data_IF_661068780717
#
_entry.id   IF_661068780717
#
_cell.length_a   1.000
_cell.length_b   1.000
_cell.length_c   1.000
_cell.angle_alpha   90.00
_cell.angle_beta   90.00
_cell.angle_gamma   90.00
#
_symmetry.space_group_name_H-M   'P 1'
#
loop_
_entity.id
_entity.type
_entity.pdbx_description
1 polymer ?
#
# COMPACT_ATOMS: atom_id res chain seq x y z
N UNK A 1 -6.92 0.20 -25.98
CA UNK A 1 -6.63 -0.64 -25.08
C UNK A 1 -6.29 0.27 -24.12
N UNK A 2 -7.73 0.11 -23.02
CA UNK A 2 -7.52 0.65 -21.78
C UNK A 2 -6.20 0.05 -20.84
N UNK A 3 -5.31 1.07 -21.01
CA UNK A 3 -4.21 0.58 -19.75
C UNK A 3 -4.82 0.58 -18.62
N UNK A 4 -5.06 -0.10 -17.41
CA UNK A 4 -5.65 0.38 -16.47
C UNK A 4 -4.72 1.31 -15.84
N UNK A 5 -5.23 2.10 -15.98
CA UNK A 5 -5.33 3.42 -14.73
C UNK A 5 -4.76 2.57 -13.25
N UNK A 6 -4.25 2.02 -13.00
CA UNK A 6 -3.77 2.07 -10.96
C UNK A 6 -4.24 3.29 -10.59
N UNK A 7 -5.27 3.51 -10.11
CA UNK A 7 -6.22 4.21 -9.18
C UNK A 7 -5.57 3.91 -7.80
N UNK A 8 -4.45 5.00 -7.29
CA UNK A 8 -4.38 6.04 -7.85
C UNK A 8 -2.90 5.78 -8.46
N UNK A 9 -2.75 6.91 -9.42
CA UNK A 9 -1.66 6.76 -10.43
C UNK A 9 0.06 7.22 -9.38
N UNK A 10 0.86 6.44 -10.03
CA UNK A 10 2.50 5.99 -9.77
C UNK A 10 2.67 7.84 -8.97
N UNK A 11 2.45 8.46 -9.73
CA UNK A 11 3.20 10.11 -9.47
C UNK A 11 2.46 10.95 -8.48
N UNK A 12 0.68 10.64 -8.01
CA UNK A 12 0.37 10.94 -6.95
C UNK A 12 0.84 10.21 -5.73
N UNK A 13 0.98 8.55 -5.48
CA UNK A 13 1.52 7.92 -4.71
C UNK A 13 3.06 8.35 -4.58
N UNK A 14 4.17 8.87 -5.48
CA UNK A 14 5.12 9.10 -5.34
C UNK A 14 5.06 10.96 -4.26
N UNK A 15 3.69 11.41 -4.39
CA UNK A 15 3.79 12.63 -3.11
C UNK A 15 3.69 12.25 -1.51
N UNK A 16 3.32 10.75 -1.73
CA UNK A 16 3.30 10.30 -0.46
C UNK A 16 4.84 9.76 0.39
N UNK A 17 5.79 9.37 -0.12
CA UNK A 17 6.98 8.75 -0.32
C UNK A 17 8.02 9.37 -0.40
N UNK A 18 9.05 9.45 0.06
CA UNK A 18 10.49 9.71 -0.39
C UNK A 18 11.11 9.13 -1.91
N UNK A 19 10.93 8.12 -2.13
CA UNK A 19 10.88 7.41 -3.63
C UNK A 19 10.22 6.33 -3.76
N UNK A 20 9.98 5.33 -5.09
CA UNK A 20 9.07 4.54 -5.37
C UNK A 20 9.86 3.18 -4.57
N UNK A 21 11.10 2.69 -4.37
CA UNK A 21 11.38 1.85 -3.35
C UNK A 21 10.82 1.67 -2.17
N UNK A 22 10.31 3.08 -1.10
CA UNK A 22 10.08 3.45 -0.46
C UNK A 22 8.39 3.23 -0.33
N UNK A 23 7.98 3.51 -1.65
CA UNK A 23 6.44 2.78 -2.01
C UNK A 23 6.38 1.88 -2.00
N UNK A 24 7.39 0.66 -2.18
CA UNK A 24 7.24 -0.73 -2.41
C UNK A 24 7.44 -1.41 -1.09
N UNK A 25 8.54 -1.11 -0.50
CA UNK A 25 8.65 -1.52 1.13
C UNK A 25 6.96 -0.94 1.53
N UNK A 26 6.85 0.14 1.79
CA UNK A 26 5.99 0.53 2.35
C UNK A 26 4.26 -0.52 2.17
N UNK A 27 4.11 -0.22 0.74
CA UNK A 27 2.68 -0.98 0.24
C UNK A 27 3.10 -2.57 0.64
N UNK A 28 4.11 -3.46 0.57
CA UNK A 28 4.25 -4.23 0.96
C UNK A 28 4.09 -4.56 2.73
N UNK A 29 4.80 -3.87 3.34
CA UNK A 29 4.28 -3.79 4.79
C UNK A 29 3.17 -4.01 5.13
N UNK A 30 2.17 -2.74 4.74
CA UNK A 30 0.99 -2.38 4.80
C UNK A 30 0.48 -3.71 4.60
N UNK A 31 0.55 -4.24 3.31
CA UNK A 31 -0.37 -5.84 3.13
C UNK A 31 -0.14 -6.82 3.71
N UNK A 32 1.08 -7.39 4.35
CA UNK A 32 1.54 -7.97 5.43
C UNK A 32 0.64 -8.41 6.59
N UNK A 33 0.56 -6.82 6.82
CA UNK A 33 -0.70 -6.06 8.84
C UNK A 33 -1.91 -6.75 8.08
N UNK A 34 -2.55 -6.31 7.07
CA UNK A 34 -3.52 -6.36 6.85
C UNK A 34 -3.97 -7.54 6.40
N UNK A 35 -3.23 -8.88 6.44
CA UNK A 35 -3.13 -10.20 5.75
C UNK A 35 -3.00 -10.95 7.22
N UNK A 36 -2.11 -10.00 8.10
CA UNK A 36 -2.45 -10.71 9.14
C UNK A 36 -3.29 -10.83 10.11
N UNK A 37 -3.86 -9.63 10.28
CA UNK A 37 -5.35 -9.02 10.57
C UNK A 37 -6.68 -9.73 10.25
N UNK A 38 -6.34 -10.40 8.98
CA UNK A 38 -7.54 -11.00 8.35
C UNK A 38 -7.17 -12.37 8.13
N UNK A 39 -6.56 -13.19 9.31
CA UNK A 39 -6.62 -14.27 9.51
C UNK A 39 -7.66 -14.90 10.19
N UNK A 40 -8.37 -14.58 10.88
CA UNK A 40 -9.95 -15.06 11.41
C UNK A 40 -10.77 -15.21 10.34
N UNK A 41 -10.45 -14.23 9.43
CA UNK A 41 -11.81 -14.14 8.70
C UNK A 41 -12.11 -15.53 7.88
N UNK A 42 -13.17 -15.92 7.81
CA UNK A 42 -13.35 -17.64 6.57
C UNK A 42 -12.85 -16.51 5.38
N UNK A 43 -11.89 -16.73 4.63
CA UNK A 43 -12.21 -16.23 3.83
C UNK A 43 -12.34 -16.97 2.02
N UNK A 44 -14.07 -16.60 1.82
CA UNK A 44 -14.53 -17.16 1.19
C UNK A 44 -14.44 -15.86 -0.42
N UNK A 45 -13.53 -15.13 -0.53
CA UNK A 45 -13.31 -13.31 -1.36
C UNK A 45 -12.14 -13.81 -1.14
N UNK A 46 -11.29 -13.49 -2.13
CA UNK A 46 -9.68 -13.28 -2.90
C UNK A 46 -10.11 -12.04 -2.37
N UNK A 47 -9.20 -11.69 -1.78
CA UNK A 47 -8.70 -10.44 -1.05
C UNK A 47 -7.02 -9.74 -1.76
N UNK A 48 -7.47 -8.57 -2.80
CA UNK A 48 -6.22 -8.04 -3.17
C UNK A 48 -5.32 -7.10 -1.96
N UNK A 49 -4.81 -7.45 -1.38
CA UNK A 49 -4.01 -6.63 -0.14
C UNK A 49 -3.39 -5.75 -0.70
N UNK A 50 -2.72 -6.06 -1.83
CA UNK A 50 -1.33 -4.96 -2.08
C UNK A 50 -2.64 -3.29 -2.59
N UNK A 51 -3.51 -4.00 -3.69
CA UNK A 51 -4.06 -2.77 -4.30
C UNK A 51 -4.83 -2.18 -3.25
N UNK A 52 -5.42 -2.68 -2.02
CA UNK A 52 -6.16 -1.98 -0.56
C UNK A 52 -4.83 -1.27 0.02
N UNK A 53 -3.74 -1.51 0.16
CA UNK A 53 -2.82 -0.78 0.96
C UNK A 53 -2.07 0.38 0.13
N UNK A 54 -2.08 0.09 -1.15
CA UNK A 54 -1.78 1.29 -2.23
C UNK A 54 -2.84 2.46 -1.78
N UNK A 55 -4.23 2.10 -1.98
CA UNK A 55 -5.32 3.05 -1.56
C UNK A 55 -5.24 3.59 -0.13
N UNK A 56 -4.42 3.22 0.68
CA UNK A 56 -4.95 2.96 2.41
C UNK A 56 -3.09 4.17 2.37
N UNK A 57 -2.42 4.00 1.75
CA UNK A 57 -1.25 5.17 1.80
C UNK A 57 -1.46 6.56 1.03
N UNK A 58 -2.38 6.32 -0.26
CA UNK A 58 -3.30 7.67 -0.88
C UNK A 58 -3.82 8.12 -0.06
N UNK A 59 -4.82 7.71 0.64
CA UNK A 59 -5.63 8.41 1.76
C UNK A 59 -4.74 8.74 2.78
N UNK A 60 -3.62 9.00 3.46
CA UNK A 60 -3.11 9.23 4.78
C UNK A 60 -3.55 8.00 5.45
N UNK A 61 -4.30 6.96 5.57
CA UNK A 61 -4.09 6.08 6.50
C UNK A 61 -3.25 5.18 6.82
N UNK A 62 -2.31 5.53 6.26
CA UNK A 62 -0.42 4.98 6.72
C UNK A 62 0.70 5.93 6.51
N UNK A 63 1.37 6.15 8.21
CA UNK A 63 2.02 7.06 8.51
C UNK A 63 3.24 6.54 8.27
N UNK A 64 4.01 6.87 7.23
CA UNK A 64 5.26 6.96 6.87
C UNK A 64 6.01 7.78 7.02
N UNK A 65 7.19 7.01 8.46
CA UNK A 65 7.97 7.62 9.21
C UNK A 65 9.64 7.39 8.23
N UNK A 66 9.90 8.67 8.22
CA UNK A 66 11.72 8.31 7.82
C UNK A 66 12.45 7.64 8.82
N UNK A 67 12.68 6.67 8.87
CA UNK A 67 14.04 6.30 10.09
C UNK A 67 15.52 7.18 9.79
N UNK A 68 15.75 8.16 10.51
CA UNK A 68 17.19 8.87 10.12
C UNK A 68 17.78 7.98 11.24
N UNK A 69 19.22 7.70 10.29
CA UNK A 69 19.95 6.51 11.45
C UNK A 69 21.36 8.03 11.69
N UNK A 70 21.30 8.04 12.73
CA UNK A 70 22.25 8.85 13.32
C UNK A 70 23.72 8.20 13.47
#
# INVERSE_FOLDING_TARGET
>A
MKDSIVEPSISELLKKVNNKFSLVILSARVARQNIDKDKDVKQEKHINYLTQSVRQIYEDKVQYKMIDVE
#
